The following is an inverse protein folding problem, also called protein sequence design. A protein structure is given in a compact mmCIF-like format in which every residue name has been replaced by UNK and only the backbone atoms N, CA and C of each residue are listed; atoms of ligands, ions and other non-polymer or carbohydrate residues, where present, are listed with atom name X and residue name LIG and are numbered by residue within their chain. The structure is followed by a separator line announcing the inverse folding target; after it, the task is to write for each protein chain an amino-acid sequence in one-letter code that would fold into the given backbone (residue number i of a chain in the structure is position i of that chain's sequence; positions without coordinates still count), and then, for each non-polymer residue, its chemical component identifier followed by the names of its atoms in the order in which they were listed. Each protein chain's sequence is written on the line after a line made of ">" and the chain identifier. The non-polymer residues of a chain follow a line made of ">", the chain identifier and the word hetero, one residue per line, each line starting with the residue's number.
data_IF_088002065791
#
_entry.id   IF_088002065791
#
_cell.length_a   1.000
_cell.length_b   1.000
_cell.length_c   1.000
_cell.angle_alpha   90.00
_cell.angle_beta   90.00
_cell.angle_gamma   90.00
#
_symmetry.space_group_name_H-M   'P 1'
#
loop_
_entity.id
_entity.type
_entity.pdbx_description
1 polymer ?
#
# COMPACT_ATOMS: atom_id res chain seq x y z
N UNK A 1 3.60 -30.83 -40.30
CA UNK A 1 4.17 -30.30 -39.29
C UNK A 1 3.03 -29.97 -38.27
N UNK A 2 2.81 -30.01 -37.05
CA UNK A 2 2.02 -29.27 -36.26
C UNK A 2 2.81 -27.85 -35.94
N UNK A 3 2.47 -26.71 -35.79
CA UNK A 3 2.83 -25.63 -35.57
C UNK A 3 3.60 -25.70 -34.28
N UNK A 4 4.75 -25.17 -33.53
CA UNK A 4 5.16 -25.03 -32.06
C UNK A 4 4.94 -24.33 -31.75
N UNK A 5 4.83 -22.72 -31.80
CA UNK A 5 4.19 -21.67 -31.53
C UNK A 5 2.92 -21.31 -31.07
N UNK A 6 2.43 -21.18 -30.33
CA UNK A 6 1.07 -20.97 -29.55
C UNK A 6 0.43 -20.30 -30.11
N UNK A 7 0.50 -19.26 -30.70
CA UNK A 7 -0.41 -17.90 -31.52
C UNK A 7 -0.97 -18.81 -32.90
N UNK A 8 -0.29 -19.51 -33.09
CA UNK A 8 -1.09 -20.18 -34.51
C UNK A 8 -2.10 -21.51 -34.01
N UNK A 9 -2.38 -22.04 -32.64
CA UNK A 9 -3.90 -22.40 -32.57
C UNK A 9 -4.51 -21.50 -31.88
N UNK A 10 -3.65 -20.69 -30.77
CA UNK A 10 -4.55 -19.73 -29.77
C UNK A 10 -4.71 -18.36 -30.07
N UNK A 11 -4.86 -17.81 -31.56
CA UNK A 11 -4.67 -16.72 -31.96
C UNK A 11 -6.49 -15.95 -32.09
N UNK A 12 -7.08 -17.24 -32.06
CA UNK A 12 -9.12 -17.10 -31.18
C UNK A 12 -9.07 -16.54 -30.02
N UNK A 13 -8.04 -17.25 -29.10
CA UNK A 13 -7.96 -16.94 -27.78
C UNK A 13 -7.59 -15.25 -27.28
N UNK A 14 -6.39 -15.24 -27.99
CA UNK A 14 -5.92 -14.26 -27.96
C UNK A 14 -7.00 -12.66 -28.63
N UNK A 15 -7.53 -13.09 -29.45
CA UNK A 15 -7.95 -12.14 -29.78
C UNK A 15 -9.59 -11.62 -29.16
N UNK A 16 -10.15 -12.98 -28.14
CA UNK A 16 -11.23 -12.84 -27.20
C UNK A 16 -11.05 -12.45 -26.08
N UNK A 17 -9.95 -12.02 -25.65
CA UNK A 17 -9.60 -11.50 -24.29
C UNK A 17 -9.86 -10.54 -23.93
N UNK A 18 -10.43 -10.42 -22.78
CA UNK A 18 -11.39 -9.03 -22.32
C UNK A 18 -10.31 -8.28 -21.07
N UNK A 19 -9.81 -9.31 -20.55
CA UNK A 19 -9.21 -8.66 -18.85
C UNK A 19 -7.75 -10.04 -18.75
N UNK A 20 -6.14 -9.04 -19.14
CA UNK A 20 -6.67 -7.55 -20.03
C UNK A 20 -6.97 -7.78 -21.27
N UNK A 21 -7.33 -7.53 -21.87
CA UNK A 21 -8.23 -6.97 -23.54
C UNK A 21 -6.65 -6.94 -24.58
N UNK A 22 -5.92 -8.37 -24.60
CA UNK A 22 -4.54 -8.12 -25.64
C UNK A 22 -4.43 -7.29 -26.77
N UNK A 23 -5.59 -7.42 -27.75
CA UNK A 23 -5.61 -6.28 -28.89
C UNK A 23 -5.62 -4.97 -28.17
N UNK A 24 -6.23 -4.89 -27.35
CA UNK A 24 -6.76 -3.47 -26.63
C UNK A 24 -5.21 -2.66 -26.21
N UNK A 25 -4.67 -3.26 -25.51
CA UNK A 25 -3.21 -2.60 -24.94
C UNK A 25 -2.29 -3.47 -25.85
N UNK A 26 -2.53 -4.09 -27.07
CA UNK A 26 -1.24 -4.23 -27.98
C UNK A 26 0.23 -5.29 -27.17
N UNK A 27 -0.90 -5.97 -26.75
CA UNK A 27 0.15 -6.85 -26.05
C UNK A 27 1.07 -7.70 -26.76
N UNK A 28 2.32 -8.58 -26.67
CA UNK A 28 2.74 -9.17 -27.69
C UNK A 28 2.34 -10.67 -27.73
N UNK A 29 2.30 -11.49 -29.36
CA UNK A 29 1.95 -12.70 -29.35
C UNK A 29 2.97 -13.20 -28.93
N UNK A 30 3.74 -13.62 -28.16
CA UNK A 30 4.64 -14.01 -27.76
C UNK A 30 4.13 -14.56 -25.80
N UNK A 31 3.15 -15.83 -25.78
CA UNK A 31 2.04 -16.21 -25.15
C UNK A 31 3.07 -16.13 -23.40
N UNK A 32 4.32 -16.85 -23.60
CA UNK A 32 5.20 -17.51 -22.76
C UNK A 32 6.02 -16.21 -21.65
N UNK A 33 5.76 -15.29 -22.57
CA UNK A 33 6.14 -13.75 -21.25
C UNK A 33 5.01 -13.71 -20.36
N UNK A 34 3.63 -14.21 -20.29
CA UNK A 34 3.07 -13.83 -19.32
C UNK A 34 2.58 -15.43 -19.08
N UNK A 35 2.34 -15.85 -19.80
CA UNK A 35 1.39 -17.58 -19.57
C UNK A 35 2.45 -18.88 -19.38
N UNK A 36 1.85 -19.47 -18.94
CA UNK A 36 2.96 -20.71 -18.60
C UNK A 36 2.21 -21.83 -19.63
N UNK A 37 3.12 -22.85 -19.55
CA UNK A 37 2.59 -24.30 -20.56
C UNK A 37 1.71 -24.90 -19.56
N UNK A 38 1.41 -25.01 -18.98
CA UNK A 38 0.31 -25.89 -17.29
C UNK A 38 -0.80 -25.08 -17.77
N UNK A 39 -1.81 -26.38 -17.68
CA UNK A 39 -3.19 -26.15 -18.00
C UNK A 39 -3.82 -25.00 -17.31
N UNK A 40 -4.87 -24.49 -18.39
CA UNK A 40 -5.25 -23.05 -18.50
C UNK A 40 -4.48 -21.97 -18.67
N UNK A 41 -4.82 -21.05 -19.00
CA UNK A 41 -4.61 -19.34 -18.74
C UNK A 41 -4.19 -18.72 -17.83
N UNK A 42 -4.43 -19.11 -16.83
CA UNK A 42 -4.14 -18.56 -15.25
C UNK A 42 -3.13 -19.48 -14.55
N UNK A 43 -2.64 -19.04 -13.53
CA UNK A 43 -2.59 -17.44 -13.73
C UNK A 43 -1.54 -16.84 -14.22
N UNK A 44 -1.76 -15.71 -15.14
CA UNK A 44 -1.09 -15.18 -15.71
C UNK A 44 0.14 -14.39 -14.88
N UNK A 45 1.49 -14.40 -15.42
CA UNK A 45 2.52 -13.18 -14.63
C UNK A 45 2.88 -12.16 -15.30
N UNK A 46 3.40 -11.01 -14.92
CA UNK A 46 4.02 -9.32 -15.88
C UNK A 46 5.31 -9.46 -14.60
N UNK A 47 6.51 -9.91 -15.10
CA UNK A 47 7.36 -9.98 -14.46
C UNK A 47 8.41 -8.55 -14.32
N UNK A 48 7.82 -7.56 -15.52
CA UNK A 48 8.38 -6.88 -15.80
C UNK A 48 8.11 -5.61 -14.24
N UNK A 49 6.48 -5.82 -14.17
CA UNK A 49 5.51 -4.80 -13.12
C UNK A 49 6.66 -3.99 -12.44
N UNK A 50 7.28 -4.50 -11.48
CA UNK A 50 8.03 -3.58 -10.62
C UNK A 50 9.17 -2.81 -10.91
N UNK A 51 9.19 -2.66 -12.50
CA UNK A 51 9.37 -1.83 -13.08
C UNK A 51 8.74 -0.40 -12.92
N UNK A 52 7.39 -0.52 -12.56
CA UNK A 52 6.21 0.18 -12.95
C UNK A 52 5.37 0.70 -11.47
N UNK A 53 5.05 -0.81 -10.68
CA UNK A 53 5.15 -0.40 -9.17
C UNK A 53 5.68 -2.04 -8.92
N UNK A 54 6.20 -2.00 -7.69
CA UNK A 54 6.83 -3.10 -6.66
C UNK A 54 5.13 -3.76 -6.15
N UNK A 55 4.83 -4.81 -6.55
CA UNK A 55 3.46 -5.30 -5.53
C UNK A 55 4.55 -6.51 -4.22
N UNK A 56 4.82 -5.24 -3.15
CA UNK A 56 4.55 -6.33 -1.82
C UNK A 56 4.06 -6.26 -0.91
N UNK A 57 4.49 -6.72 0.27
CA UNK A 57 3.64 -6.88 1.06
C UNK A 57 2.12 -7.14 1.32
N UNK A 58 0.94 -6.16 1.42
CA UNK A 58 -0.24 -7.09 1.04
C UNK A 58 -0.99 -7.03 -0.52
N UNK A 59 0.02 -6.24 -1.49
CA UNK A 59 -0.25 -6.30 -2.84
C UNK A 59 0.45 -7.22 -3.35
N UNK A 60 1.66 -7.83 -2.71
CA UNK A 60 1.51 -9.34 -3.26
C UNK A 60 0.93 -10.41 -3.43
N UNK A 61 -0.27 -10.61 -2.16
CA UNK A 61 -1.41 -11.35 -2.07
C UNK A 61 -2.05 -11.63 -3.25
N UNK A 62 -1.94 -9.74 -4.07
CA UNK A 62 -3.19 -10.57 -5.23
C UNK A 62 -2.69 -9.82 -6.60
N UNK A 63 -1.47 -10.11 -6.64
CA UNK A 63 -0.17 -9.57 -7.45
C UNK A 63 -0.95 -10.62 -9.16
N UNK A 64 -1.65 -11.59 -9.10
CA UNK A 64 -2.05 -12.31 -9.66
C UNK A 64 -3.65 -12.08 -10.29
N UNK A 65 -4.34 -10.69 -9.27
CA UNK A 65 -5.93 -10.28 -9.69
C UNK A 65 -5.54 -8.95 -10.27
N UNK A 66 -4.96 -8.86 -11.92
CA UNK A 66 -4.83 -7.37 -12.13
C UNK A 66 -5.93 -6.92 -12.11
N UNK A 67 -7.06 -7.20 -12.49
CA UNK A 67 -8.33 -6.00 -12.42
C UNK A 67 -8.74 -5.79 -11.22
N UNK A 68 -8.38 -5.94 -9.78
CA UNK A 68 -8.41 -5.13 -8.70
C UNK A 68 -7.79 -3.94 -8.86
N UNK A 69 -6.37 -4.12 -9.45
CA UNK A 69 -6.04 -2.16 -9.61
C UNK A 69 -6.06 -1.37 -10.81
N UNK A 70 -6.05 -2.61 -12.03
CA UNK A 70 -6.45 -2.01 -12.89
C UNK A 70 -7.58 -1.40 -13.15
N UNK A 71 -8.68 -2.24 -13.08
CA UNK A 71 -10.08 -2.01 -13.02
C UNK A 71 -10.36 -1.80 -14.59
N UNK A 72 -9.99 -2.81 -15.55
CA UNK A 72 -9.79 -2.54 -17.23
C UNK A 72 -9.33 -1.72 -17.67
N UNK A 73 -8.58 -0.87 -17.26
CA UNK A 73 -7.48 0.31 -17.80
C UNK A 73 -6.45 0.27 -17.19
N UNK A 74 -5.84 -0.53 -17.93
CA UNK A 74 -4.16 -0.82 -17.96
C UNK A 74 -2.92 0.22 -18.43
N UNK A 75 -3.91 1.36 -18.62
CA UNK A 75 -2.61 2.45 -19.15
C UNK A 75 -2.88 3.39 -18.54
N UNK A 76 -4.02 3.66 -17.59
CA UNK A 76 -4.07 5.19 -16.91
C UNK A 76 -4.37 4.53 -15.15
N UNK A 77 -4.09 3.20 -14.91
CA UNK A 77 -3.83 2.64 -13.28
C UNK A 77 -3.02 3.95 -12.61
N UNK A 78 -3.32 4.28 -11.23
CA UNK A 78 -2.72 5.35 -10.70
C UNK A 78 -1.36 3.96 -9.68
N UNK A 79 -0.43 5.19 -9.57
CA UNK A 79 0.89 3.99 -9.37
C UNK A 79 1.02 5.00 -7.73
N UNK A 80 -0.03 5.30 -6.79
CA UNK A 80 0.03 6.27 -5.68
C UNK A 80 -0.63 6.00 -5.37
N UNK A 81 -0.22 5.74 -3.28
CA UNK A 81 -1.25 5.10 -2.27
C UNK A 81 -2.76 5.77 -2.54
N UNK A 82 -2.66 6.90 -2.40
CA UNK A 82 -3.87 8.15 -2.59
C UNK A 82 -5.16 7.55 -3.79
N UNK A 83 -4.36 6.72 -4.70
CA UNK A 83 -4.68 6.97 -6.32
C UNK A 83 -5.91 6.10 -5.99
N UNK A 84 -5.42 4.63 -5.35
CA UNK A 84 -6.73 3.56 -4.77
C UNK A 84 -7.13 4.07 -3.01
N UNK A 85 -6.33 4.36 -2.04
CA UNK A 85 -6.44 4.64 -1.08
C UNK A 85 -6.96 5.87 -0.35
N UNK A 86 -7.77 6.77 -1.99
CA UNK A 86 -8.12 8.44 -1.09
C UNK A 86 -9.34 7.82 0.38
N UNK A 87 -9.86 6.77 -0.44
CA UNK A 87 -11.30 6.63 0.88
C UNK A 87 -10.99 6.63 1.74
N UNK A 88 -9.97 5.29 2.11
CA UNK A 88 -9.06 5.40 3.28
C UNK A 88 -8.62 6.43 3.96
N UNK A 89 -7.87 7.16 3.41
CA UNK A 89 -7.60 8.07 3.99
C UNK A 89 -8.43 9.21 4.38
N UNK A 90 -9.46 9.74 3.82
CA UNK A 90 -10.50 9.96 4.09
C UNK A 90 -11.26 10.21 5.39
N UNK A 91 -11.73 8.35 5.59
CA UNK A 91 -12.54 8.27 6.60
C UNK A 91 -11.42 7.84 7.44
N UNK A 92 -10.00 7.69 7.62
CA UNK A 92 -9.42 7.70 8.84
C UNK A 92 -9.84 8.42 10.22
N UNK A 93 -9.88 7.66 11.09
CA UNK A 93 -10.72 8.77 12.73
C UNK A 93 -9.58 8.86 13.66
N UNK A 94 -8.59 7.62 13.27
CA UNK A 94 -7.40 7.76 14.35
C UNK A 94 -6.09 7.85 13.77
N UNK A 95 -5.76 8.46 14.08
CA UNK A 95 -5.73 9.56 13.88
C UNK A 95 -6.78 10.24 12.60
N UNK A 96 -7.13 11.38 12.82
CA UNK A 96 -7.70 12.17 12.05
C UNK A 96 -7.12 12.77 10.55
N UNK A 97 -6.48 12.06 9.70
CA UNK A 97 -5.77 12.45 8.70
C UNK A 97 -5.81 13.62 7.94
N UNK A 98 -7.32 13.97 7.42
CA UNK A 98 -7.79 15.23 6.88
C UNK A 98 -7.70 16.37 8.02
N UNK A 99 -8.46 16.18 8.99
CA UNK A 99 -8.38 17.07 10.42
C UNK A 99 -7.03 17.32 11.18
N UNK A 100 -6.22 16.53 10.28
CA UNK A 100 -4.52 17.18 10.94
C UNK A 100 -3.63 17.70 9.70
N UNK A 101 -4.12 17.09 8.51
CA UNK A 101 -3.51 17.84 7.70
C UNK A 101 -2.61 16.88 6.76
N UNK A 102 -2.38 15.60 7.16
CA UNK A 102 -1.57 14.43 7.06
C UNK A 102 -1.23 14.52 5.67
N UNK A 103 0.56 14.54 5.44
CA UNK A 103 0.75 14.11 4.21
C UNK A 103 0.56 12.72 3.30
N UNK A 104 -0.10 13.01 1.80
CA UNK A 104 -0.71 11.73 1.63
C UNK A 104 0.89 11.08 0.77
N UNK A 105 1.93 11.16 1.24
CA UNK A 105 3.28 10.25 1.66
C UNK A 105 2.77 8.83 2.35
N UNK A 106 2.45 8.54 2.29
CA UNK A 106 1.70 7.70 3.17
C UNK A 106 2.94 6.32 3.98
N UNK A 107 3.87 6.19 2.86
CA UNK A 107 5.32 5.51 3.22
C UNK A 107 5.87 6.20 4.29
N UNK A 108 5.78 7.35 4.55
CA UNK A 108 6.51 7.83 6.12
C UNK A 108 6.00 7.83 7.18
N UNK A 109 4.85 6.45 7.14
CA UNK A 109 4.14 6.58 8.45
C UNK A 109 3.79 4.80 8.20
N UNK A 110 3.38 4.46 7.00
CA UNK A 110 2.52 3.24 6.74
C UNK A 110 3.67 2.48 6.03
N UNK A 111 3.53 0.65 5.98
CA UNK A 111 4.57 -0.13 5.09
C UNK A 111 3.08 -0.96 3.96
N UNK A 112 3.60 -1.32 2.96
CA UNK A 112 2.60 -1.76 1.85
C UNK A 112 2.11 -2.82 2.46
N UNK A 113 2.53 -3.89 3.76
CA UNK A 113 2.01 -4.63 4.36
C UNK A 113 0.98 -4.70 5.53
N UNK A 114 0.98 -3.30 5.77
CA UNK A 114 -0.15 -3.08 7.04
C UNK A 114 -0.46 -1.71 7.12
N UNK A 115 -1.29 -1.14 7.47
CA UNK A 115 -1.72 -0.10 7.87
C UNK A 115 -1.25 0.24 9.52
N UNK A 116 -0.98 -0.51 9.91
CA UNK A 116 -1.33 -0.70 11.70
C UNK A 116 0.11 -1.38 11.94
N UNK A 117 1.15 -1.50 12.83
CA UNK A 117 1.23 0.10 13.43
C UNK A 117 1.68 0.75 12.27
N UNK A 118 1.55 1.95 12.34
CA UNK A 118 1.82 3.17 12.09
C UNK A 118 3.14 3.93 12.63
N UNK A 119 4.07 4.44 12.30
CA UNK A 119 5.20 4.96 12.51
C UNK A 119 5.82 6.30 12.36
N UNK A 120 6.25 7.05 13.24
CA UNK A 120 6.21 8.49 12.04
C UNK A 120 7.85 8.60 12.94
N UNK A 121 8.91 8.42 11.98
CA UNK A 121 10.30 8.04 12.30
C UNK A 121 11.29 9.32 12.71
N UNK A 122 10.11 10.78 12.60
CA UNK A 122 11.23 11.72 12.73
C UNK A 122 10.48 12.62 14.09
N UNK A 123 9.45 11.34 14.62
CA UNK A 123 8.75 11.86 15.62
C UNK A 123 10.10 12.40 16.80
N UNK A 124 11.28 11.67 17.36
CA UNK A 124 12.21 11.86 18.22
C UNK A 124 13.25 12.69 17.39
N UNK A 125 13.20 13.02 16.77
CA UNK A 125 14.15 14.07 16.01
C UNK A 125 13.55 15.85 16.24
N UNK A 126 11.96 15.56 15.63
CA UNK A 126 11.29 16.84 16.01
C UNK A 126 10.57 16.90 17.53
N UNK A 127 10.21 16.21 17.65
CA UNK A 127 9.25 16.43 19.15
C UNK A 127 10.08 16.01 20.49
N UNK A 128 9.55 14.70 20.81
CA UNK A 128 9.90 14.53 22.21
C UNK A 128 10.16 13.40 21.92
N UNK A 129 11.43 12.58 21.97
CA UNK A 129 11.67 11.04 22.37
C UNK A 129 10.58 9.77 22.52
N UNK A 130 10.30 8.72 21.47
CA UNK A 130 9.42 8.27 21.95
C UNK A 130 9.67 6.72 21.71
N UNK A 131 10.52 6.68 20.48
CA UNK A 131 11.42 5.47 19.36
C UNK A 131 13.02 5.22 20.05
N UNK A 132 13.15 6.34 21.29
CA UNK A 132 14.69 6.29 22.54
C UNK A 132 14.32 6.30 23.21
N UNK A 133 15.21 6.39 24.09
CA UNK A 133 15.10 6.15 25.70
C UNK A 133 14.06 5.71 26.57
N UNK A 134 13.75 6.68 27.71
CA UNK A 134 12.59 6.13 28.79
C UNK A 134 11.77 5.52 28.15
N UNK A 135 10.73 6.25 26.94
CA UNK A 135 9.87 5.47 26.44
C UNK A 135 9.75 5.12 25.19
N UNK A 136 10.77 4.35 25.03
CA UNK A 136 10.84 3.28 23.69
C UNK A 136 10.37 2.00 23.89
N UNK A 137 9.10 1.84 23.64
CA UNK A 137 8.59 0.14 23.78
C UNK A 137 7.54 0.44 25.53
N UNK A 138 6.96 1.50 25.68
CA UNK A 138 6.47 1.89 26.67
C UNK A 138 4.94 2.44 26.46
N UNK A 139 4.85 2.49 24.99
CA UNK A 139 3.29 3.34 24.10
C UNK A 139 3.30 1.71 23.09
N UNK A 140 1.86 1.90 22.66
CA UNK A 140 0.99 0.97 21.61
C UNK A 140 0.60 1.78 20.71
N UNK A 141 -0.05 3.04 20.97
CA UNK A 141 -0.84 4.23 20.07
C UNK A 141 -0.01 5.14 20.40
N UNK A 142 -0.26 6.12 18.97
CA UNK A 142 -0.33 7.66 19.02
C UNK A 142 -1.47 8.39 20.26
N UNK A 143 -2.46 7.36 20.62
CA UNK A 143 -3.28 8.16 21.35
C UNK A 143 -3.07 8.15 22.53
N UNK A 144 -2.24 6.80 23.07
CA UNK A 144 -1.87 6.69 24.32
C UNK A 144 -1.16 8.65 25.10
N UNK A 145 -0.56 9.16 24.08
CA UNK A 145 -0.03 10.59 24.21
C UNK A 145 -1.15 11.63 23.78
N UNK A 146 -1.60 11.34 22.58
CA UNK A 146 -2.70 12.58 21.60
C UNK A 146 -4.01 12.23 21.84
N UNK A 147 -4.24 12.44 23.37
CA UNK A 147 -5.89 12.10 23.44
C UNK A 147 -6.44 12.87 22.35
N UNK A 148 -6.27 14.17 22.17
CA UNK A 148 -7.19 14.90 20.90
C UNK A 148 -7.19 14.13 19.30
N UNK A 149 -7.68 13.28 18.52
CA UNK A 149 -7.60 12.79 17.11
C UNK A 149 -7.55 13.64 16.31
N UNK A 150 -7.97 14.75 16.21
CA UNK A 150 -8.47 15.83 15.52
C UNK A 150 -7.54 17.06 15.97
N UNK A 151 -6.56 17.00 16.71
CA UNK A 151 -5.06 18.06 17.16
C UNK A 151 -4.10 17.29 18.15
N UNK A 152 -2.85 16.65 17.52
CA UNK A 152 -2.33 16.53 18.17
C UNK A 152 -0.87 17.34 18.56
N UNK A 153 -1.38 18.42 18.44
CA UNK A 153 -0.63 19.69 19.39
C UNK A 153 -1.30 19.56 21.03
N UNK A 154 -2.57 19.04 21.01
CA UNK A 154 -2.99 18.50 22.69
C UNK A 154 -2.36 16.87 22.64
N UNK A 155 -1.35 17.02 23.90
CA UNK A 155 -1.08 15.79 24.18
C UNK A 155 -1.04 15.62 25.58
N UNK A 156 -1.07 14.71 26.46
CA UNK A 156 -0.94 14.60 28.38
C UNK A 156 0.10 13.46 28.46
N UNK A 157 1.35 14.25 29.80
CA UNK A 157 1.99 12.94 30.03
C UNK A 157 1.11 12.27 31.70
N UNK A 158 -0.19 12.59 31.69
CA UNK A 158 -0.57 12.21 32.98
C UNK A 158 -1.87 11.29 32.74
N UNK A 159 -1.48 10.31 31.72
CA UNK A 159 -2.12 9.57 31.48
C UNK A 159 -1.39 8.18 32.12
N UNK A 160 -0.21 8.09 32.21
CA UNK A 160 1.09 7.64 32.94
C UNK A 160 1.34 8.32 34.15
N UNK A 161 1.53 9.29 33.80
CA UNK A 161 2.64 10.03 35.48
C UNK A 161 2.09 10.69 36.10
N UNK A 162 2.03 10.54 37.55
CA UNK A 162 1.79 11.68 37.92
C UNK A 162 1.93 13.23 37.95
N UNK A 163 0.74 14.61 38.56
CA UNK A 163 1.63 15.88 38.15
C UNK A 163 2.87 15.98 39.27
N UNK A 164 2.80 14.97 40.06
CA UNK A 164 4.16 15.68 40.90
C UNK A 164 5.63 15.11 40.43
N UNK A 165 5.14 14.13 39.88
CA UNK A 165 6.29 13.51 38.58
C UNK A 165 6.56 14.09 37.44
N UNK A 166 5.50 14.40 37.01
CA UNK A 166 6.23 15.91 35.80
C UNK A 166 6.86 16.65 36.26
N UNK A 167 6.84 17.12 37.31
CA UNK A 167 6.97 18.50 37.83
C UNK A 167 8.07 18.69 38.67
N UNK A 168 8.95 17.04 38.68
CA UNK A 168 10.42 17.23 39.26
C UNK A 168 11.76 17.13 38.01
N UNK A 169 11.13 16.54 37.12
CA UNK A 169 12.07 16.25 35.31
C UNK A 169 11.56 17.28 34.91
N UNK A 170 11.29 18.59 34.97
CA UNK A 170 11.41 19.84 34.16
C UNK A 170 11.47 21.04 34.76
#
# INVERSE_FOLDING_TARGET
>A
NTPTECNACHMPDYNQSSNPGHINLGLPTDCIMCHTTVADWNPASFDIHDEYYVLEGAHAIIADQCITCHNGDYNNTPNTCVGCHQSDYNQTTNPSHTALNFSTECASCHTQTDWSPAEYSDHDDQYFPIYSGTHEGTWDQCTDCHTNTNNYAIFTCTTCHTPSETNQDH
#
